data_IF_188755352900
#
_entry.id   IF_188755352900
#
_cell.length_a   1.000
_cell.length_b   1.000
_cell.length_c   1.000
_cell.angle_alpha   90.00
_cell.angle_beta   90.00
_cell.angle_gamma   90.00
#
_symmetry.space_group_name_H-M   'P 1'
#
loop_
_entity.id
_entity.type
_entity.pdbx_description
1 polymer ?
#
# COMPACT_ATOMS: atom_id res chain seq x y z
N UNK A 1 54.39 -36.17 -69.84
CA UNK A 1 54.74 -37.52 -69.71
C UNK A 1 55.55 -37.31 -68.66
N UNK A 2 56.13 -38.70 -67.93
CA UNK A 2 56.37 -38.35 -66.74
C UNK A 2 58.52 -38.29 -67.20
N UNK A 3 58.94 -37.46 -66.92
CA UNK A 3 60.42 -37.66 -67.24
C UNK A 3 61.35 -37.67 -66.38
N UNK A 4 62.68 -38.06 -66.59
CA UNK A 4 63.27 -39.01 -65.68
C UNK A 4 63.94 -37.67 -64.22
N UNK A 5 63.77 -36.43 -64.78
CA UNK A 5 64.06 -35.18 -63.96
C UNK A 5 62.58 -35.01 -62.73
N UNK A 6 61.85 -35.36 -63.43
CA UNK A 6 60.19 -35.25 -62.74
C UNK A 6 60.20 -36.53 -61.50
N UNK A 7 60.80 -37.84 -62.34
CA UNK A 7 60.36 -39.47 -61.22
C UNK A 7 62.15 -38.87 -60.47
N UNK A 8 63.28 -38.47 -60.41
CA UNK A 8 64.04 -38.40 -59.68
C UNK A 8 63.68 -37.18 -58.56
N UNK A 9 63.18 -36.04 -58.54
CA UNK A 9 62.71 -34.96 -57.93
C UNK A 9 61.40 -35.51 -57.02
N UNK A 10 60.79 -36.34 -57.90
CA UNK A 10 59.20 -37.20 -56.46
C UNK A 10 59.98 -38.05 -55.59
N UNK A 11 61.08 -39.12 -56.30
CA UNK A 11 61.17 -39.64 -55.43
C UNK A 11 62.34 -39.49 -54.29
N UNK A 12 63.26 -38.29 -54.61
CA UNK A 12 63.50 -37.71 -53.09
C UNK A 12 62.56 -36.95 -52.33
N UNK A 13 61.70 -36.03 -52.60
CA UNK A 13 60.65 -35.84 -51.63
C UNK A 13 59.76 -36.93 -51.36
N UNK A 14 59.37 -37.89 -51.96
CA UNK A 14 58.68 -38.99 -51.51
C UNK A 14 60.01 -39.70 -50.11
N UNK A 15 61.06 -39.88 -50.68
CA UNK A 15 62.25 -39.86 -49.06
C UNK A 15 62.33 -39.16 -47.86
N UNK A 16 61.91 -38.05 -48.25
CA UNK A 16 61.91 -36.72 -47.04
C UNK A 16 60.92 -36.30 -46.53
N UNK A 17 59.44 -37.25 -46.83
CA UNK A 17 58.45 -37.20 -46.72
C UNK A 17 57.81 -35.76 -46.79
N UNK A 18 57.80 -35.36 -48.06
CA UNK A 18 57.60 -34.14 -47.83
C UNK A 18 56.34 -34.02 -49.75
N UNK A 19 55.75 -34.98 -49.68
CA UNK A 19 54.65 -35.24 -50.94
C UNK A 19 53.69 -34.18 -51.28
N UNK A 20 53.34 -33.84 -50.20
CA UNK A 20 52.03 -32.16 -50.39
C UNK A 20 52.92 -31.14 -50.74
N UNK A 21 53.91 -30.74 -50.46
CA UNK A 21 55.05 -29.72 -50.82
C UNK A 21 55.65 -29.65 -51.68
N UNK A 22 56.31 -31.15 -52.11
CA UNK A 22 56.34 -31.49 -54.14
C UNK A 22 54.96 -31.15 -54.95
N UNK A 23 54.01 -31.75 -54.18
CA UNK A 23 52.87 -31.56 -55.41
C UNK A 23 53.04 -29.91 -55.88
N UNK A 24 52.57 -29.39 -54.90
CA UNK A 24 52.43 -27.54 -54.37
C UNK A 24 53.63 -26.93 -55.33
N UNK A 25 54.33 -27.62 -55.24
CA UNK A 25 56.03 -27.02 -56.03
C UNK A 25 55.93 -27.42 -57.64
N UNK A 26 55.70 -28.25 -57.95
CA UNK A 26 55.62 -29.48 -59.39
C UNK A 26 54.54 -28.39 -60.21
N UNK A 27 53.60 -28.15 -59.08
CA UNK A 27 52.44 -27.21 -60.09
C UNK A 27 52.65 -25.48 -60.16
N UNK A 28 53.83 -25.12 -59.18
CA UNK A 28 53.84 -23.92 -59.65
C UNK A 28 54.80 -23.60 -60.71
N UNK A 29 55.75 -24.53 -60.42
CA UNK A 29 57.04 -24.79 -61.82
C UNK A 29 56.36 -25.11 -63.38
N UNK A 30 55.15 -25.10 -63.16
CA UNK A 30 54.69 -25.57 -64.63
C UNK A 30 54.29 -26.73 -65.17
N UNK A 31 54.52 -27.96 -63.77
CA UNK A 31 54.22 -28.92 -64.22
C UNK A 31 52.78 -29.54 -64.91
N UNK A 32 51.83 -30.36 -65.50
CA UNK A 32 50.86 -30.99 -65.45
C UNK A 32 50.88 -31.50 -64.58
N UNK A 33 49.36 -31.25 -63.60
CA UNK A 33 49.30 -32.46 -62.96
C UNK A 33 48.67 -33.65 -62.89
N UNK A 34 48.28 -34.12 -64.22
CA UNK A 34 48.40 -35.31 -64.78
C UNK A 34 49.46 -35.98 -64.69
N UNK A 35 50.74 -35.10 -65.13
CA UNK A 35 52.11 -35.93 -65.49
C UNK A 35 52.83 -36.00 -63.75
N UNK A 36 52.37 -34.96 -62.84
CA UNK A 36 52.42 -35.31 -61.03
C UNK A 36 52.09 -35.97 -60.73
N UNK A 37 51.01 -36.55 -60.76
CA UNK A 37 50.39 -37.60 -60.52
C UNK A 37 50.19 -39.23 -60.90
N UNK A 38 50.51 -39.03 -62.19
CA UNK A 38 51.37 -40.44 -62.90
C UNK A 38 52.86 -40.92 -62.12
N UNK A 39 53.30 -39.34 -62.31
CA UNK A 39 54.43 -39.83 -61.42
C UNK A 39 55.14 -40.53 -60.21
N UNK A 40 53.82 -39.64 -59.03
CA UNK A 40 53.71 -40.05 -57.84
C UNK A 40 53.16 -41.70 -57.55
N UNK A 41 51.65 -41.86 -58.62
CA UNK A 41 51.55 -42.79 -58.72
C UNK A 41 52.38 -44.13 -59.13
N UNK A 42 53.46 -44.02 -60.10
CA UNK A 42 54.02 -44.99 -60.23
C UNK A 42 55.31 -45.14 -59.05
N UNK A 43 55.57 -44.43 -58.52
CA UNK A 43 56.69 -44.41 -57.63
C UNK A 43 56.45 -44.95 -56.26
N UNK A 44 54.74 -44.92 -55.95
CA UNK A 44 54.14 -45.11 -54.64
C UNK A 44 53.61 -46.02 -54.74
N UNK A 45 53.10 -46.78 -55.94
CA UNK A 45 52.70 -47.99 -56.39
C UNK A 45 51.09 -48.45 -55.96
N UNK A 46 50.03 -47.45 -55.90
CA UNK A 46 48.67 -47.28 -55.72
C UNK A 46 47.93 -47.42 -56.87
N UNK A 47 47.44 -47.90 -57.40
CA UNK A 47 46.38 -48.42 -58.83
C UNK A 47 44.81 -48.05 -58.17
N UNK A 48 44.42 -46.75 -58.24
CA UNK A 48 42.88 -46.89 -57.85
C UNK A 48 42.32 -47.43 -58.30
N UNK A 49 41.16 -48.40 -57.63
CA UNK A 49 39.85 -49.27 -57.96
C UNK A 49 38.92 -48.75 -57.78
N UNK A 50 37.62 -48.79 -58.16
CA UNK A 50 36.75 -47.98 -58.04
C UNK A 50 36.07 -48.59 -57.12
N UNK A 51 35.90 -49.32 -56.15
CA UNK A 51 34.65 -49.84 -54.91
C UNK A 51 35.01 -49.58 -53.80
N UNK A 52 35.95 -48.19 -53.37
CA UNK A 52 35.30 -47.46 -52.48
C UNK A 52 34.37 -46.52 -51.96
N UNK A 53 34.06 -45.98 -53.26
CA UNK A 53 32.82 -44.90 -53.69
C UNK A 53 31.55 -45.49 -53.10
N UNK A 54 31.35 -46.55 -53.58
CA UNK A 54 29.83 -46.79 -53.09
C UNK A 54 29.41 -47.75 -51.35
N UNK A 55 30.80 -47.79 -50.87
CA UNK A 55 30.55 -47.59 -49.10
C UNK A 55 30.77 -46.25 -48.70
N UNK A 56 30.81 -45.49 -49.15
CA UNK A 56 30.93 -43.75 -48.77
C UNK A 56 29.96 -43.15 -48.15
N UNK A 57 28.95 -44.00 -49.88
CA UNK A 57 27.72 -43.03 -50.34
C UNK A 57 26.63 -43.21 -49.06
N UNK A 58 26.76 -44.49 -48.60
CA UNK A 58 25.61 -45.57 -47.99
C UNK A 58 25.79 -44.72 -46.61
N UNK A 59 27.49 -44.71 -45.90
CA UNK A 59 27.65 -44.05 -44.38
C UNK A 59 26.95 -42.55 -44.67
N UNK A 60 26.88 -41.58 -45.69
CA UNK A 60 27.02 -39.90 -45.87
C UNK A 60 25.06 -40.43 -45.54
N UNK A 61 24.75 -41.12 -46.62
CA UNK A 61 22.92 -41.48 -46.49
C UNK A 61 22.18 -41.78 -44.98
N UNK A 62 23.34 -42.92 -44.10
CA UNK A 62 22.94 -43.24 -42.98
C UNK A 62 23.20 -41.91 -41.99
N UNK A 63 24.18 -41.23 -42.18
CA UNK A 63 24.52 -40.03 -41.10
C UNK A 63 23.61 -38.75 -41.32
N UNK A 64 23.12 -38.56 -42.96
CA UNK A 64 21.95 -37.48 -42.86
C UNK A 64 20.25 -38.31 -42.07
N UNK A 65 20.41 -39.64 -42.58
CA UNK A 65 18.98 -40.13 -41.67
C UNK A 65 19.15 -39.81 -40.07
N UNK A 66 20.32 -40.20 -39.56
CA UNK A 66 20.44 -40.08 -38.10
C UNK A 66 20.34 -38.48 -37.54
N UNK A 67 20.57 -37.46 -38.76
CA UNK A 67 20.47 -36.10 -38.41
C UNK A 67 19.29 -36.06 -38.26
N UNK A 68 18.16 -36.09 -39.63
CA UNK A 68 16.95 -35.97 -39.88
C UNK A 68 16.31 -36.29 -38.53
N UNK A 69 16.47 -37.44 -38.17
CA UNK A 69 15.62 -38.03 -36.55
C UNK A 69 16.20 -37.54 -35.34
N UNK A 70 17.89 -36.99 -35.26
CA UNK A 70 18.03 -36.35 -34.41
C UNK A 70 17.69 -34.57 -33.93
N UNK A 71 17.05 -34.69 -35.62
CA UNK A 71 16.53 -33.11 -36.16
C UNK A 71 14.64 -33.42 -35.72
N UNK A 72 14.02 -34.77 -36.21
CA UNK A 72 12.65 -34.49 -35.59
C UNK A 72 12.60 -35.33 -34.59
N UNK A 73 13.49 -35.76 -33.82
CA UNK A 73 13.22 -36.34 -31.90
C UNK A 73 13.51 -34.52 -31.58
N UNK A 74 14.18 -34.30 -31.54
CA UNK A 74 14.86 -32.81 -31.00
C UNK A 74 13.36 -31.72 -31.21
N UNK A 75 12.62 -32.09 -32.28
CA UNK A 75 11.22 -31.41 -32.57
C UNK A 75 10.43 -32.08 -31.88
N UNK A 76 10.34 -33.24 -31.79
CA UNK A 76 9.13 -34.33 -30.75
C UNK A 76 9.32 -33.94 -29.49
N UNK A 77 10.22 -33.84 -28.95
CA UNK A 77 10.52 -33.39 -27.68
C UNK A 77 10.45 -32.41 -27.05
N UNK A 78 9.67 -31.26 -27.14
CA UNK A 78 9.60 -29.90 -26.99
C UNK A 78 7.52 -30.05 -26.47
N UNK A 79 7.04 -30.88 -26.43
CA UNK A 79 5.66 -31.08 -26.62
C UNK A 79 4.91 -31.02 -25.42
N UNK A 80 5.87 -30.61 -24.35
CA UNK A 80 5.31 -30.51 -23.22
C UNK A 80 4.58 -29.05 -22.99
N UNK A 81 3.12 -29.17 -23.18
CA UNK A 81 2.15 -28.21 -23.05
C UNK A 81 2.84 -26.92 -21.89
N UNK A 82 3.01 -25.70 -22.52
CA UNK A 82 3.46 -24.87 -21.48
C UNK A 82 2.41 -24.86 -20.34
N UNK A 83 2.60 -25.39 -19.26
CA UNK A 83 1.60 -24.69 -17.67
C UNK A 83 1.13 -23.46 -18.38
N UNK A 84 0.10 -23.35 -18.21
CA UNK A 84 -0.66 -21.76 -18.54
C UNK A 84 -0.36 -20.81 -16.59
N UNK A 85 -0.30 -19.63 -17.10
CA UNK A 85 -0.35 -18.59 -15.96
C UNK A 85 -1.82 -19.06 -15.13
N UNK A 86 -1.43 -19.41 -14.10
CA UNK A 86 -2.61 -19.54 -12.92
C UNK A 86 -3.51 -17.43 -13.17
N UNK A 87 -4.53 -17.17 -13.38
CA UNK A 87 -4.90 -16.05 -13.01
C UNK A 87 -6.01 -16.21 -12.54
N UNK A 88 -6.03 -15.69 -11.08
CA UNK A 88 -7.55 -15.95 -10.46
C UNK A 88 -7.56 -14.29 -9.84
N UNK A 89 -8.71 -14.19 -9.49
CA UNK A 89 -9.61 -13.23 -9.01
C UNK A 89 -9.79 -13.55 -7.34
N UNK A 90 -9.41 -12.70 -6.60
CA UNK A 90 -9.52 -12.98 -5.05
C UNK A 90 -10.06 -11.89 -4.54
N UNK A 91 -10.78 -11.82 -3.50
CA UNK A 91 -11.22 -10.84 -2.63
C UNK A 91 -10.87 -11.14 -1.01
N UNK A 92 -9.76 -10.46 -0.35
CA UNK A 92 -9.01 -10.71 0.88
C UNK A 92 -9.15 -9.67 2.26
N UNK A 93 -9.84 -9.88 2.94
CA UNK A 93 -10.37 -8.81 3.88
C UNK A 93 -9.06 -7.61 4.41
N UNK A 94 -7.52 -7.68 3.89
CA UNK A 94 -6.73 -6.94 4.27
C UNK A 94 -6.34 -5.94 3.25
N UNK A 95 -6.64 -6.31 1.72
CA UNK A 95 -6.10 -5.16 0.90
C UNK A 95 -7.52 -5.20 -0.37
N UNK A 96 -8.61 -5.84 0.08
CA UNK A 96 -9.86 -5.80 -0.89
C UNK A 96 -10.17 -7.00 -2.21
N UNK A 97 -10.20 -6.16 -3.12
CA UNK A 97 -10.01 -6.93 -4.45
C UNK A 97 -9.08 -6.87 -4.96
N UNK A 98 -8.55 -8.36 -5.34
CA UNK A 98 -7.23 -8.75 -6.22
C UNK A 98 -7.17 -9.78 -7.01
N UNK A 99 -6.20 -9.30 -7.99
CA UNK A 99 -5.70 -10.33 -9.13
C UNK A 99 -5.01 -10.78 -8.96
N UNK A 100 -4.08 -12.25 -8.44
CA UNK A 100 -3.10 -12.98 -8.95
C UNK A 100 -2.76 -13.37 -10.32
N UNK A 101 -1.36 -13.24 -10.85
CA UNK A 101 -1.31 -14.13 -11.85
C UNK A 101 0.36 -15.34 -11.08
N UNK A 102 0.08 -15.89 -11.16
CA UNK A 102 1.13 -17.32 -10.30
C UNK A 102 1.57 -17.69 -11.53
N UNK A 103 2.58 -17.67 -11.54
CA UNK A 103 3.40 -18.56 -12.56
C UNK A 103 4.31 -19.81 -12.29
N UNK A 104 3.83 -20.28 -13.26
CA UNK A 104 4.20 -21.82 -13.10
C UNK A 104 5.71 -21.81 -13.17
N UNK A 105 6.62 -21.00 -13.74
CA UNK A 105 8.15 -20.79 -14.32
C UNK A 105 8.76 -19.41 -13.92
N UNK A 106 9.87 -19.39 -13.22
CA UNK A 106 10.33 -18.08 -12.71
C UNK A 106 10.89 -17.38 -13.60
N UNK A 107 10.57 -16.12 -13.47
CA UNK A 107 9.94 -15.09 -14.63
C UNK A 107 10.77 -13.74 -13.83
N UNK A 108 11.37 -12.45 -14.24
CA UNK A 108 11.63 -11.16 -13.50
C UNK A 108 10.50 -10.44 -13.54
N UNK A 109 10.37 -9.36 -12.50
CA UNK A 109 9.78 -8.00 -12.78
C UNK A 109 9.30 -7.64 -13.88
N UNK A 110 10.42 -7.20 -15.04
CA UNK A 110 10.55 -6.54 -15.54
C UNK A 110 9.81 -7.58 -17.20
N UNK A 111 9.95 -8.06 -17.03
CA UNK A 111 9.16 -9.61 -18.04
C UNK A 111 8.14 -9.35 -17.85
N UNK A 112 7.23 -9.41 -16.17
CA UNK A 112 6.10 -9.63 -16.35
C UNK A 112 4.66 -8.13 -16.25
N UNK A 113 5.45 -7.23 -15.45
CA UNK A 113 4.91 -6.54 -15.72
C UNK A 113 3.84 -5.57 -17.03
N UNK A 114 5.29 -5.15 -17.84
CA UNK A 114 5.18 -4.70 -19.10
C UNK A 114 3.80 -5.60 -20.53
N UNK A 115 3.41 -6.65 -19.69
CA UNK A 115 2.95 -7.47 -20.18
C UNK A 115 1.12 -7.69 -19.50
N UNK A 116 0.93 -7.18 -18.79
CA UNK A 116 -0.06 -7.37 -17.78
C UNK A 116 -0.80 -6.06 -18.01
N UNK A 117 -2.27 -6.30 -19.05
CA UNK A 117 -3.16 -5.37 -18.73
C UNK A 117 -4.68 -5.85 -18.68
N UNK A 118 -5.83 -4.95 -17.99
CA UNK A 118 -7.04 -5.20 -17.61
C UNK A 118 -8.34 -4.26 -18.61
N UNK A 119 -9.19 -4.95 -19.07
CA UNK A 119 -9.96 -3.95 -19.65
C UNK A 119 -11.29 -4.12 -18.82
N UNK A 120 -12.20 -3.55 -18.96
CA UNK A 120 -12.16 -1.97 -19.09
C UNK A 120 -11.35 -1.64 -18.03
N UNK A 121 -10.22 -0.57 -18.80
CA UNK A 121 -8.84 -0.37 -17.59
C UNK A 121 -9.12 0.16 -16.33
N UNK A 122 -8.60 0.05 -15.18
CA UNK A 122 -8.39 0.33 -14.03
C UNK A 122 -7.35 0.43 -13.33
N UNK A 123 -7.16 1.45 -12.46
CA UNK A 123 -6.13 1.82 -11.75
C UNK A 123 -6.07 1.15 -10.49
N UNK A 124 -4.35 0.83 -10.20
CA UNK A 124 -3.87 -0.23 -9.10
C UNK A 124 -2.96 -0.69 -8.76
N UNK A 125 -2.30 -0.57 -8.21
CA UNK A 125 -0.82 -1.05 -7.83
C UNK A 125 -0.67 -2.72 -8.14
N UNK A 126 0.68 -2.43 -9.02
CA UNK A 126 0.92 -3.87 -9.98
C UNK A 126 2.38 -4.48 -9.10
N UNK A 127 1.93 -5.12 -8.69
CA UNK A 127 3.70 -5.47 -7.64
C UNK A 127 3.76 -6.68 -7.61
N UNK A 128 5.14 -6.58 -7.89
CA UNK A 128 5.76 -8.35 -7.73
C UNK A 128 6.22 -8.86 -7.25
N UNK A 129 6.13 -10.04 -6.35
CA UNK A 129 5.96 -11.14 -5.51
C UNK A 129 7.58 -11.96 -5.64
N UNK A 130 8.26 -11.50 -5.23
CA UNK A 130 9.71 -12.48 -5.61
C UNK A 130 9.74 -14.00 -5.13
N UNK A 131 9.29 -14.12 -3.68
CA UNK A 131 9.63 -15.32 -2.74
C UNK A 131 8.10 -16.42 -3.55
N UNK A 132 6.93 -16.11 -4.02
CA UNK A 132 5.71 -16.54 -5.08
C UNK A 132 6.13 -16.27 -5.99
N UNK A 133 6.89 -16.08 -7.07
CA UNK A 133 6.46 -15.86 -8.08
C UNK A 133 5.59 -15.20 -8.92
N UNK A 134 4.69 -14.47 -8.35
CA UNK A 134 3.52 -13.89 -8.69
C UNK A 134 3.44 -12.66 -9.20
N UNK A 135 2.60 -11.73 -9.71
CA UNK A 135 2.02 -10.54 -9.89
C UNK A 135 0.88 -10.20 -9.41
N UNK A 136 1.08 -9.46 -8.45
CA UNK A 136 -0.47 -8.97 -7.74
C UNK A 136 -0.83 -7.60 -8.23
N UNK A 137 -1.83 -7.47 -8.84
CA UNK A 137 -2.87 -6.21 -8.83
C UNK A 137 -4.09 -6.13 -8.17
N UNK A 138 -3.76 -5.10 -7.58
CA UNK A 138 -4.84 -4.28 -6.21
C UNK A 138 -5.72 -2.88 -6.39
N UNK A 139 -6.82 -2.74 -7.39
CA UNK A 139 -7.60 -1.82 -7.71
C UNK A 139 -7.73 -0.90 -7.00
N UNK A 140 -7.44 0.20 -6.91
CA UNK A 140 -7.45 1.52 -5.85
C UNK A 140 -8.88 2.08 -5.39
N UNK A 141 -9.89 1.45 -6.29
CA UNK A 141 -11.51 1.55 -6.11
C UNK A 141 -11.87 0.64 -5.83
N UNK A 142 -11.71 -0.59 -6.01
CA UNK A 142 -11.83 -1.61 -6.23
C UNK A 142 -12.73 -1.86 -7.21
N UNK A 143 -13.42 -3.30 -7.71
CA UNK A 143 -14.09 -3.57 -8.92
C UNK A 143 -15.59 -2.79 -9.11
N UNK A 144 -16.16 -2.89 -10.10
CA UNK A 144 -17.59 -2.40 -9.94
C UNK A 144 -18.64 -3.95 -10.28
N UNK A 145 -18.92 -3.46 -9.13
CA UNK A 145 -20.18 -5.56 -9.32
C UNK A 145 -20.99 -5.63 -10.37
N UNK A 146 -21.04 -6.83 -10.67
CA UNK A 146 -21.76 -7.24 -11.74
C UNK A 146 -20.98 -6.68 -13.44
N UNK A 147 -19.64 -6.36 -13.23
CA UNK A 147 -19.21 -6.03 -14.32
C UNK A 147 -18.37 -6.36 -15.03
N UNK A 148 -18.01 -7.33 -16.22
CA UNK A 148 -17.09 -8.21 -17.01
C UNK A 148 -15.86 -7.26 -16.97
N UNK A 149 -15.04 -7.67 -16.48
CA UNK A 149 -13.22 -7.30 -16.61
C UNK A 149 -12.54 -8.29 -17.77
N UNK A 150 -11.91 -8.27 -18.59
CA UNK A 150 -10.80 -8.88 -18.90
C UNK A 150 -9.37 -9.27 -18.82
N UNK A 151 -8.64 -9.80 -17.59
CA UNK A 151 -7.17 -9.58 -17.77
C UNK A 151 -6.18 -10.19 -19.18
N UNK A 152 -5.73 -9.41 -19.40
CA UNK A 152 -5.08 -9.85 -20.96
C UNK A 152 -3.49 -9.69 -20.09
N UNK A 153 -2.79 -10.95 -20.65
CA UNK A 153 -1.17 -11.02 -20.49
C UNK A 153 -0.71 -11.58 -21.24
N UNK A 154 0.09 -10.12 -22.07
CA UNK A 154 0.54 -10.45 -23.55
C UNK A 154 1.70 -11.57 -23.40
N UNK A 155 2.12 -11.88 -24.62
CA UNK A 155 2.99 -13.03 -24.85
C UNK A 155 4.11 -12.47 -24.96
N UNK A 156 5.39 -12.93 -24.48
CA UNK A 156 6.41 -12.08 -24.34
C UNK A 156 7.27 -12.63 -25.72
N UNK A 157 7.73 -10.95 -26.20
CA UNK A 157 8.64 -10.84 -27.59
C UNK A 157 10.08 -10.40 -26.99
N UNK A 158 11.38 -10.99 -27.39
CA UNK A 158 12.66 -10.49 -27.01
C UNK A 158 12.98 -9.74 -27.82
N UNK A 159 13.87 -9.00 -27.73
CA UNK A 159 14.35 -7.73 -28.80
C UNK A 159 14.84 -8.51 -29.91
N UNK A 160 14.94 -9.90 -30.64
CA UNK A 160 15.46 -10.81 -31.51
C UNK A 160 13.93 -10.84 -32.23
N UNK A 161 12.66 -10.60 -31.60
CA UNK A 161 11.89 -11.26 -32.12
C UNK A 161 11.13 -12.01 -31.69
N UNK A 162 11.58 -12.82 -31.05
CA UNK A 162 11.63 -14.07 -30.71
C UNK A 162 10.65 -14.15 -29.63
N UNK A 163 9.86 -14.88 -29.70
CA UNK A 163 8.05 -15.47 -28.78
C UNK A 163 8.95 -16.27 -27.75
N UNK A 164 8.08 -15.79 -26.59
CA UNK A 164 8.62 -16.86 -25.42
C UNK A 164 6.97 -16.43 -24.50
N UNK A 165 6.93 -17.57 -23.29
CA UNK A 165 5.87 -17.77 -22.77
C UNK A 165 4.65 -18.24 -23.56
N UNK A 166 3.39 -17.55 -22.63
CA UNK A 166 2.13 -17.80 -23.21
C UNK A 166 1.64 -16.60 -23.27
N UNK A 167 0.73 -16.08 -24.00
CA UNK A 167 -0.14 -14.80 -23.53
C UNK A 167 -1.88 -15.99 -23.29
N UNK A 168 -2.31 -15.00 -22.09
CA UNK A 168 -3.48 -15.66 -21.58
C UNK A 168 -4.82 -14.57 -21.58
N UNK A 169 -6.01 -14.84 -21.74
CA UNK A 169 -6.88 -14.19 -21.21
C UNK A 169 -7.30 -14.13 -20.34
N UNK A 170 -8.19 -14.35 -18.99
CA UNK A 170 -9.01 -14.26 -18.02
C UNK A 170 -10.40 -13.29 -17.85
N UNK A 171 -11.51 -13.82 -17.99
CA UNK A 171 -12.68 -13.17 -17.67
C UNK A 171 -13.10 -13.41 -16.23
N UNK A 172 -13.62 -12.41 -15.34
CA UNK A 172 -14.13 -12.47 -14.19
C UNK A 172 -15.38 -10.99 -14.18
N UNK A 173 -15.76 -11.76 -13.50
CA UNK A 173 -17.27 -10.89 -12.95
C UNK A 173 -16.77 -10.48 -11.17
N UNK A 174 -16.99 -9.05 -11.01
CA UNK A 174 -16.27 -9.21 -9.62
C UNK A 174 -17.90 -9.10 -9.30
N UNK A 175 -17.91 -9.92 -7.67
CA UNK A 175 -19.37 -9.78 -6.84
C UNK A 175 -18.98 -9.80 -5.20
N UNK A 176 -20.41 -9.47 -5.10
CA UNK A 176 -20.17 -9.62 -3.34
C UNK A 176 -19.17 -10.57 -2.83
N UNK A 177 -18.37 -9.78 -1.99
CA UNK A 177 -17.66 -11.01 -0.83
C UNK A 177 -18.37 -11.89 0.14
N UNK A 178 -18.42 -13.36 -0.30
CA UNK A 178 -19.19 -13.92 0.92
C UNK A 178 -17.92 -14.37 1.75
N UNK A 179 -17.31 -13.56 2.35
CA UNK A 179 -16.34 -13.85 3.77
C UNK A 179 -17.77 -14.61 5.01
N UNK A 180 -17.51 -15.81 5.18
CA UNK A 180 -18.58 -16.60 5.82
C UNK A 180 -18.91 -16.10 6.92
N UNK A 181 -20.43 -15.71 6.86
CA UNK A 181 -20.98 -15.01 7.74
C UNK A 181 -21.57 -16.10 9.38
N UNK A 182 -20.14 -16.86 9.44
CA UNK A 182 -19.99 -17.48 11.03
C UNK A 182 -21.08 -16.64 12.09
N UNK A 183 -21.70 -16.56 12.48
CA UNK A 183 -22.51 -15.99 13.75
C UNK A 183 -21.63 -16.54 14.77
N UNK A 184 -20.59 -15.88 15.28
CA UNK A 184 -19.59 -15.61 16.56
C UNK A 184 -20.50 -14.73 17.28
N UNK A 185 -20.87 -15.29 18.73
CA UNK A 185 -20.96 -14.45 19.61
C UNK A 185 -21.58 -13.68 20.46
N UNK A 186 -22.87 -14.51 20.88
CA UNK A 186 -23.73 -13.60 21.08
C UNK A 186 -22.85 -12.48 22.55
N UNK A 187 -23.39 -11.10 22.91
CA UNK A 187 -22.65 -10.39 23.38
C UNK A 187 -22.23 -10.84 25.07
N UNK A 188 -21.04 -11.31 25.00
CA UNK A 188 -20.89 -11.36 26.61
C UNK A 188 -20.90 -10.23 27.54
N UNK A 189 -21.96 -10.26 27.90
CA UNK A 189 -22.49 -9.26 29.40
C UNK A 189 -21.47 -10.00 30.57
N UNK A 190 -20.72 -8.97 30.48
CA UNK A 190 -19.47 -9.07 31.52
C UNK A 190 -20.15 -8.44 32.38
N UNK A 191 -20.37 -8.59 33.86
CA UNK A 191 -20.54 -8.40 34.86
C UNK A 191 -19.77 -7.29 35.51
N UNK A 192 -20.23 -6.12 35.75
CA UNK A 192 -19.19 -4.68 36.36
C UNK A 192 -18.42 -5.29 37.52
N UNK A 193 -17.24 -5.52 37.32
CA UNK A 193 -16.67 -5.29 38.55
C UNK A 193 -15.78 -4.13 39.15
N UNK A 194 -16.41 -3.71 40.18
CA UNK A 194 -16.35 -2.63 40.52
C UNK A 194 -14.76 -2.55 41.04
N UNK A 195 -14.39 -1.45 40.39
CA UNK A 195 -13.12 -0.61 40.65
C UNK A 195 -12.05 -0.92 39.26
N UNK A 196 -12.67 -2.08 38.35
CA UNK A 196 -11.43 -2.01 37.14
C UNK A 196 -12.47 -1.20 36.46
N UNK A 197 -12.11 -0.19 35.66
CA UNK A 197 -12.61 0.14 34.49
C UNK A 197 -12.42 -0.51 33.05
N UNK A 198 -13.87 -0.67 32.92
CA UNK A 198 -14.30 -1.04 31.65
C UNK A 198 -13.82 -0.26 29.97
N UNK A 199 -12.84 -1.21 29.95
CA UNK A 199 -12.23 -0.12 28.44
C UNK A 199 -13.38 -1.30 27.42
N UNK A 200 -13.68 -0.37 26.02
CA UNK A 200 -14.25 -0.70 25.24
C UNK A 200 -13.59 0.23 24.24
N UNK A 201 -13.72 -0.78 22.93
CA UNK A 201 -13.55 0.53 21.44
C UNK A 201 -14.87 0.85 20.68
N UNK A 202 -15.42 1.94 20.16
CA UNK A 202 -16.55 2.26 19.50
C UNK A 202 -15.64 2.63 18.10
N UNK A 203 -16.48 1.56 16.90
CA UNK A 203 -15.40 1.86 15.73
C UNK A 203 -17.52 2.44 14.92
N UNK A 204 -17.39 3.92 14.39
CA UNK A 204 -18.31 4.09 13.62
C UNK A 204 -18.25 4.39 12.51
N UNK A 205 -18.59 3.29 11.33
CA UNK A 205 -18.06 3.60 9.66
C UNK A 205 -18.85 4.58 9.11
N UNK A 206 -19.80 5.04 9.69
CA UNK A 206 -20.61 6.49 8.80
C UNK A 206 -19.81 7.52 9.31
N UNK A 207 -19.45 7.75 10.65
CA UNK A 207 -18.91 8.85 11.04
C UNK A 207 -16.93 9.06 10.70
N UNK A 208 -16.64 7.47 10.34
CA UNK A 208 -15.30 7.04 9.82
C UNK A 208 -14.74 7.81 11.43
N UNK A 209 -15.05 7.23 12.85
CA UNK A 209 -14.39 7.61 13.60
C UNK A 209 -13.98 6.40 14.77
N UNK A 210 -12.87 6.24 15.62
CA UNK A 210 -12.44 5.14 16.13
C UNK A 210 -12.52 5.84 18.00
N UNK A 211 -13.35 5.51 18.67
CA UNK A 211 -13.47 5.65 20.02
C UNK A 211 -13.04 4.83 21.07
N UNK A 212 -12.15 5.06 22.32
CA UNK A 212 -11.28 4.49 23.03
C UNK A 212 -12.11 4.91 24.14
N UNK A 213 -13.12 3.92 25.04
CA UNK A 213 -14.01 4.25 26.21
C UNK A 213 -13.21 3.55 27.35
N UNK A 214 -13.50 4.17 28.49
CA UNK A 214 -13.23 3.89 29.88
C UNK A 214 -14.53 4.15 30.46
N UNK A 215 -15.18 3.04 30.77
CA UNK A 215 -16.67 2.85 32.21
C UNK A 215 -17.64 3.95 31.12
N UNK A 216 -17.57 3.68 29.74
CA UNK A 216 -18.71 3.93 28.77
C UNK A 216 -18.61 5.31 27.99
N UNK A 217 -17.32 5.83 28.84
CA UNK A 217 -16.88 7.74 28.51
C UNK A 217 -15.71 7.45 27.16
N UNK A 218 -15.76 7.81 26.32
CA UNK A 218 -14.89 7.82 25.29
C UNK A 218 -13.40 8.88 25.83
N UNK A 219 -12.62 8.34 26.13
CA UNK A 219 -11.49 8.91 26.43
C UNK A 219 -10.30 9.62 25.59
N UNK A 220 -10.31 8.86 24.32
CA UNK A 220 -9.91 9.01 23.11
C UNK A 220 -10.95 9.26 21.63
N UNK A 221 -10.36 9.91 20.65
CA UNK A 221 -11.34 9.71 19.60
C UNK A 221 -10.04 9.90 17.99
N UNK A 222 -10.49 8.83 17.21
CA UNK A 222 -9.28 9.24 15.96
C UNK A 222 -10.02 9.14 14.70
N UNK A 223 -9.88 9.41 13.74
CA UNK A 223 -9.75 9.42 12.44
C UNK A 223 -9.67 8.13 11.97
N UNK A 224 -11.04 7.38 11.40
CA UNK A 224 -10.24 6.19 10.40
C UNK A 224 -10.23 6.47 8.95
N UNK A 225 -8.61 5.74 8.75
CA UNK A 225 -8.10 5.89 7.34
C UNK A 225 -9.06 5.21 6.82
N UNK A 226 -9.27 4.44 6.56
CA UNK A 226 -9.92 3.15 5.61
C UNK A 226 -10.93 2.37 5.85
N UNK A 227 -12.08 2.11 5.76
CA UNK A 227 -13.13 0.28 5.92
C UNK A 227 -13.21 -0.40 4.26
N UNK A 228 -13.87 -1.46 5.08
CA UNK A 228 -13.95 -2.24 4.01
C UNK A 228 -14.90 -1.60 2.63
N UNK A 229 -14.97 -2.46 1.69
CA UNK A 229 -16.29 -1.84 0.36
C UNK A 229 -17.32 -2.09 0.66
N UNK A 230 -18.13 -1.09 1.24
CA UNK A 230 -19.19 -0.68 1.62
C UNK A 230 -20.46 -1.63 0.35
N UNK A 231 -19.89 -1.93 -0.87
CA UNK A 231 -20.47 -2.34 -2.08
C UNK A 231 -20.56 -4.21 -2.19
N UNK A 232 -19.13 -4.30 -2.27
CA UNK A 232 -18.76 -5.80 -2.22
C UNK A 232 -18.19 -6.45 -0.95
N UNK A 233 -17.72 -5.64 0.01
CA UNK A 233 -16.54 -5.99 1.23
C UNK A 233 -16.90 -5.27 2.45
N UNK A 234 -17.84 -5.06 2.80
CA UNK A 234 -18.37 -4.42 3.98
C UNK A 234 -17.42 -5.13 5.56
N UNK A 235 -17.08 -3.83 6.11
CA UNK A 235 -17.01 -4.31 7.08
C UNK A 235 -17.77 -4.82 8.36
N UNK A 236 -17.42 -5.71 9.07
CA UNK A 236 -18.60 -6.24 9.57
C UNK A 236 -19.06 -5.65 10.91
N UNK A 237 -20.22 -5.35 10.90
CA UNK A 237 -20.80 -4.51 12.22
C UNK A 237 -21.37 -5.36 13.07
N UNK A 238 -21.45 -5.16 14.42
CA UNK A 238 -22.02 -6.20 15.71
C UNK A 238 -20.78 -5.19 16.64
N UNK A 239 -20.64 -6.64 17.68
CA UNK A 239 -20.06 -6.64 18.66
C UNK A 239 -19.18 -7.68 19.21
N UNK A 240 -17.95 -7.33 19.08
CA UNK A 240 -17.04 -8.10 19.05
C UNK A 240 -16.05 -7.88 20.51
N UNK A 241 -14.63 -8.87 20.48
CA UNK A 241 -13.11 -8.71 21.17
C UNK A 241 -12.45 -8.72 20.64
N UNK A 242 -11.47 -7.51 20.87
CA UNK A 242 -10.03 -8.30 20.29
C UNK A 242 -9.40 -9.42 20.77
N UNK A 243 -9.24 -10.15 20.13
CA UNK A 243 -9.32 -11.75 19.89
C UNK A 243 -7.08 -12.36 20.13
N UNK A 244 -6.57 -11.44 19.26
CA UNK A 244 -5.13 -11.18 18.95
C UNK A 244 -4.62 -9.80 19.32
N UNK A 245 -3.02 -9.56 19.22
CA UNK A 245 -2.62 -8.23 19.10
C UNK A 245 -1.20 -8.93 18.42
N UNK A 246 -1.03 -8.17 17.26
CA UNK A 246 0.30 -8.52 16.34
C UNK A 246 1.14 -7.09 16.00
N UNK A 247 1.86 -6.86 16.92
CA UNK A 247 2.84 -5.38 16.01
C UNK A 247 3.33 -5.48 14.89
N UNK A 248 3.08 -6.27 14.60
CA UNK A 248 3.55 -6.80 12.61
C UNK A 248 2.80 -7.99 12.59
N UNK A 249 1.99 -8.36 11.76
CA UNK A 249 1.01 -9.19 11.26
C UNK A 249 1.60 -9.77 9.79
N UNK A 250 2.33 -10.59 9.25
CA UNK A 250 1.95 -10.67 7.78
C UNK A 250 0.72 -11.60 7.11
N UNK A 251 -0.07 -11.18 6.40
CA UNK A 251 -1.32 -11.67 5.40
C UNK A 251 -0.71 -12.93 4.78
N UNK A 252 -0.64 -14.02 4.69
CA UNK A 252 -0.57 -15.33 4.03
C UNK A 252 -1.22 -15.41 2.92
N UNK A 253 -2.59 -14.72 2.89
CA UNK A 253 -3.11 -14.59 1.68
C UNK A 253 -3.24 -13.15 1.03
N UNK A 254 -3.12 -12.17 1.19
CA UNK A 254 -2.83 -10.77 0.50
C UNK A 254 -1.18 -10.63 0.27
N UNK A 255 -0.16 -11.33 1.00
CA UNK A 255 1.22 -11.16 1.18
C UNK A 255 1.57 -9.53 1.62
N UNK A 256 0.64 -8.78 2.44
CA UNK A 256 1.06 -7.39 3.08
C UNK A 256 1.52 -7.71 4.45
N UNK A 257 1.85 -6.40 4.51
CA UNK A 257 2.78 -6.84 5.97
C UNK A 257 0.87 -5.27 6.73
N UNK A 258 0.91 -5.47 7.79
CA UNK A 258 -0.61 -5.29 8.68
C UNK A 258 0.26 -4.65 9.92
N UNK A 259 0.41 -3.43 10.33
CA UNK A 259 1.69 -2.90 11.66
C UNK A 259 0.48 -2.65 12.65
N UNK A 260 0.60 -3.42 14.22
CA UNK A 260 -0.15 -2.89 14.97
C UNK A 260 -1.75 -3.55 14.60
N UNK A 261 -1.57 -4.73 14.28
CA UNK A 261 -2.95 -5.72 13.86
C UNK A 261 -3.35 -5.98 15.23
N UNK A 262 -4.71 -6.02 15.17
CA UNK A 262 -5.60 -6.33 16.56
C UNK A 262 -6.68 -7.16 15.76
N UNK A 263 -6.81 -8.99 15.71
CA UNK A 263 -7.90 -9.38 14.96
C UNK A 263 -9.09 -9.56 16.06
N UNK A 264 -10.11 -9.34 15.40
CA UNK A 264 -11.68 -8.88 16.42
C UNK A 264 -12.48 -10.20 15.71
N UNK A 265 -12.51 -10.73 14.33
CA UNK A 265 -13.40 -11.56 13.95
C UNK A 265 -12.96 -11.96 12.68
N UNK A 266 -13.03 -13.28 12.45
CA UNK A 266 -12.34 -14.41 11.29
C UNK A 266 -11.36 -13.66 11.07
N UNK A 267 -11.24 -13.22 9.48
CA UNK A 267 -9.62 -12.31 9.51
C UNK A 267 -10.00 -11.50 9.16
N UNK A 268 -11.18 -10.51 10.08
CA UNK A 268 -10.90 -9.61 10.17
C UNK A 268 -10.04 -8.33 11.47
N UNK A 269 -9.11 -7.63 11.40
CA UNK A 269 -8.94 -7.03 11.39
C UNK A 269 -9.03 -5.51 11.62
N UNK A 270 -8.32 -4.48 13.29
CA UNK A 270 -8.12 -3.26 12.99
C UNK A 270 -7.19 -2.95 13.41
N UNK A 271 -6.08 -2.45 12.35
CA UNK A 271 -4.67 -2.73 11.91
C UNK A 271 -4.37 -0.78 11.82
N UNK A 272 -3.00 -0.70 11.49
CA UNK A 272 -2.29 0.68 10.96
C UNK A 272 -2.15 0.16 9.12
N UNK A 273 -1.64 1.31 8.71
CA UNK A 273 -1.89 1.46 6.97
C UNK A 273 -0.87 -0.01 6.56
N UNK A 274 -1.40 -0.90 5.75
CA UNK A 274 -1.15 -2.47 4.41
C UNK A 274 0.49 -1.67 4.70
N UNK A 275 1.49 -2.45 4.00
CA UNK A 275 2.76 -2.42 2.92
C UNK A 275 2.88 -3.78 2.46
N UNK A 276 3.45 -3.57 1.27
CA UNK A 276 3.76 -4.81 0.04
C UNK A 276 5.30 -5.01 1.19
N UNK A 277 5.73 -6.29 0.51
CA UNK A 277 6.84 -6.84 1.40
C UNK A 277 8.17 -6.20 1.01
N UNK A 278 7.68 -5.46 -0.44
CA UNK A 278 9.32 -4.08 -0.93
C UNK A 278 9.18 -2.86 0.01
N UNK A 279 8.04 -2.87 1.22
CA UNK A 279 8.11 -1.73 1.90
C UNK A 279 6.82 -0.39 0.87
N UNK A 280 6.62 -0.59 0.03
CA UNK A 280 5.76 0.15 -0.45
C UNK A 280 4.37 0.53 0.31
N UNK A 281 3.72 1.46 0.70
CA UNK A 281 2.48 1.55 0.81
C UNK A 281 1.70 1.27 -0.02
N UNK A 282 0.33 0.29 0.64
CA UNK A 282 -0.23 -0.06 -0.27
C UNK A 282 -1.64 1.39 -0.77
N UNK A 283 -2.00 1.24 -1.95
CA UNK A 283 -2.55 2.56 -2.56
C UNK A 283 -3.83 1.89 -2.47
N UNK A 284 -4.67 1.18 -1.88
CA UNK A 284 -6.13 0.82 -2.30
C UNK A 284 -7.35 1.54 -1.03
N UNK A 285 -8.10 2.44 -1.34
CA UNK A 285 -8.79 3.05 -0.53
C UNK A 285 -9.61 2.38 0.42
N UNK A 286 -10.54 1.18 -0.12
CA UNK A 286 -11.02 0.18 0.88
C UNK A 286 -10.01 -0.98 1.12
N UNK A 287 -10.50 -1.43 1.91
CA UNK A 287 -9.77 -2.88 2.76
C UNK A 287 -11.23 -3.73 1.83
N UNK A 288 -10.93 -5.28 2.46
CA UNK A 288 -12.03 -6.22 2.55
C UNK A 288 -12.80 -6.85 3.56
N UNK A 289 -12.60 -5.46 4.16
CA UNK A 289 -13.26 -5.80 5.73
C UNK A 289 -12.46 -5.08 6.96
N UNK A 290 -11.63 -5.06 6.75
CA UNK A 290 -10.62 -4.38 8.11
C UNK A 290 -10.76 -2.89 8.26
N UNK A 291 -10.63 -2.67 9.08
CA UNK A 291 -10.56 -0.91 10.20
C UNK A 291 -9.11 -0.32 9.50
N UNK A 292 -8.66 0.30 8.56
CA UNK A 292 -7.44 0.71 9.13
C UNK A 292 -7.26 2.04 9.74
N UNK A 293 -6.52 2.39 10.29
CA UNK A 293 -5.64 3.23 11.10
C UNK A 293 -4.64 4.21 9.80
N UNK A 294 -4.71 5.48 10.97
CA UNK A 294 -3.25 5.94 10.24
C UNK A 294 -1.66 5.55 11.30
N UNK A 295 -0.76 6.33 10.43
CA UNK A 295 0.23 6.19 11.29
C UNK A 295 -0.27 7.30 12.71
N UNK A 296 0.78 6.59 13.39
CA UNK A 296 0.39 6.94 15.08
C UNK A 296 -0.86 6.82 16.05
N UNK A 297 -1.81 7.02 15.19
CA UNK A 297 -3.50 6.10 15.28
C UNK A 297 -3.17 4.54 15.74
N UNK A 298 -2.89 4.23 15.04
CA UNK A 298 -2.91 2.39 15.21
C UNK A 298 -1.96 2.48 15.87
N UNK A 299 -1.12 2.54 16.53
CA UNK A 299 -0.16 2.22 17.33
C UNK A 299 -0.88 2.99 18.81
N UNK A 300 -1.48 4.37 18.93
CA UNK A 300 -2.48 4.63 20.14
C UNK A 300 -3.34 3.38 20.47
N UNK A 301 -4.23 3.08 19.63
CA UNK A 301 -5.11 2.11 19.47
C UNK A 301 -4.80 1.09 20.34
N UNK A 302 -3.72 0.41 19.24
CA UNK A 302 -3.31 -0.54 20.05
C UNK A 302 -2.56 -0.61 21.13
N UNK A 303 -1.46 0.09 21.60
CA UNK A 303 -0.94 -0.05 22.89
C UNK A 303 -1.84 0.39 24.14
N UNK A 304 -2.82 1.09 23.66
CA UNK A 304 -4.07 1.21 24.67
C UNK A 304 -4.92 -0.10 25.12
N UNK A 305 -5.41 -0.47 23.88
CA UNK A 305 -6.02 -1.98 23.82
C UNK A 305 -5.49 -3.30 24.57
N UNK A 306 -6.27 -4.24 25.33
CA UNK A 306 -5.75 -5.51 25.27
C UNK A 306 -6.37 -6.48 24.83
N UNK A 307 -5.99 -8.25 24.99
CA UNK A 307 -6.60 -8.95 23.87
C UNK A 307 -8.17 -9.08 25.02
N UNK A 308 -9.20 -9.36 24.86
CA UNK A 308 -10.28 -9.38 25.04
C UNK A 308 -10.97 -7.45 25.89
N UNK A 309 -10.19 -6.80 25.03
CA UNK A 309 -11.21 -5.19 24.85
C UNK A 309 -12.55 -5.48 24.24
N UNK A 310 -13.55 -5.12 24.09
CA UNK A 310 -14.86 -5.28 23.66
C UNK A 310 -14.43 -4.15 22.47
N UNK A 311 -15.44 -4.36 21.31
CA UNK A 311 -15.41 -3.53 20.48
C UNK A 311 -16.63 -3.89 19.71
N UNK A 312 -17.17 -1.90 19.68
CA UNK A 312 -18.47 -2.23 19.15
C UNK A 312 -17.98 -1.80 17.83
N UNK A 313 -19.00 -2.17 16.47
CA UNK A 313 -18.13 -1.66 15.21
C UNK A 313 -20.24 -1.33 14.83
N UNK A 314 -20.30 -0.27 14.25
CA UNK A 314 -21.47 0.13 14.11
C UNK A 314 -21.66 1.41 12.44
N UNK A 315 -22.70 1.75 12.08
CA UNK A 315 -22.96 2.62 11.32
C UNK A 315 -24.14 3.58 11.84
N UNK A 316 -24.37 4.20 12.93
CA UNK A 316 -25.43 4.43 13.92
C UNK A 316 -24.86 6.04 13.48
N UNK A 317 -25.44 6.87 13.29
CA UNK A 317 -25.59 8.62 12.80
C UNK A 317 -26.02 8.54 14.28
N UNK A 318 -26.74 8.44 15.24
CA UNK A 318 -27.61 9.31 16.13
C UNK A 318 -27.04 8.59 17.47
N UNK A 319 -25.94 8.02 17.26
CA UNK A 319 -24.94 6.99 18.59
C UNK A 319 -24.23 8.06 18.56
N UNK A 320 -23.80 9.32 19.29
CA UNK A 320 -23.01 10.47 19.92
C UNK A 320 -22.35 9.76 21.45
N UNK A 321 -21.30 9.20 21.09
CA UNK A 321 -20.27 8.79 22.18
C UNK A 321 -19.71 10.18 22.67
N UNK A 322 -19.96 9.89 24.12
CA UNK A 322 -20.04 11.06 25.19
C UNK A 322 -18.53 10.98 25.62
N UNK A 323 -18.15 11.73 25.32
CA UNK A 323 -16.20 12.25 25.78
C UNK A 323 -16.17 12.28 27.37
N UNK A 324 -15.41 11.68 28.04
CA UNK A 324 -15.02 11.97 29.18
C UNK A 324 -14.55 13.42 29.55
N UNK A 325 -14.80 14.68 30.09
CA UNK A 325 -14.31 15.99 30.66
C UNK A 325 -13.16 15.83 30.81
N UNK A 326 -12.54 14.78 31.62
CA UNK A 326 -11.06 14.66 31.67
C UNK A 326 -10.25 14.72 30.11
N UNK A 327 -10.54 14.08 29.26
CA UNK A 327 -10.20 13.84 28.14
C UNK A 327 -10.24 14.67 26.95
N UNK A 328 -10.92 15.93 27.24
CA UNK A 328 -10.87 17.30 26.59
C UNK A 328 -9.48 17.41 26.07
N UNK A 329 -9.21 18.27 25.58
CA UNK A 329 -7.46 18.96 24.39
C UNK A 329 -8.30 20.33 24.32
N UNK A 330 -7.21 21.04 24.59
CA UNK A 330 -6.66 22.57 23.88
C UNK A 330 -7.50 22.36 22.82
N UNK A 331 -8.23 23.57 22.34
CA UNK A 331 -9.00 23.50 21.11
C UNK A 331 -10.42 22.71 20.73
N UNK A 332 -10.69 21.72 21.73
CA UNK A 332 -12.00 20.93 21.32
C UNK A 332 -13.29 21.76 21.52
N UNK A 333 -13.78 21.69 20.59
CA UNK A 333 -15.04 22.16 20.46
C UNK A 333 -16.10 21.43 21.52
N UNK A 334 -17.07 21.73 22.24
CA UNK A 334 -17.90 20.43 23.07
C UNK A 334 -18.96 21.46 23.53
N UNK A 335 -20.03 20.09 23.37
CA UNK A 335 -21.45 20.65 23.93
C UNK A 335 -21.48 19.38 25.19
N UNK A 336 -22.56 20.08 26.20
CA UNK A 336 -23.04 19.17 26.95
C UNK A 336 -24.44 18.65 26.75
N UNK A 337 -24.49 17.25 27.22
CA UNK A 337 -25.49 16.73 26.51
C UNK A 337 -27.08 17.48 27.00
N UNK A 338 -27.95 17.78 25.80
CA UNK A 338 -29.05 18.50 26.05
C UNK A 338 -29.20 20.15 26.01
N UNK A 339 -27.85 20.56 26.04
CA UNK A 339 -27.68 22.15 26.15
C UNK A 339 -27.31 22.44 24.62
N UNK A 340 -27.87 23.68 24.41
CA UNK A 340 -27.70 24.36 22.88
C UNK A 340 -25.97 25.06 22.69
N UNK A 341 -25.76 25.28 24.36
CA UNK A 341 -24.63 25.94 24.16
C UNK A 341 -23.41 25.49 23.78
N UNK A 342 -22.44 25.51 22.88
CA UNK A 342 -21.20 25.03 22.53
C UNK A 342 -19.54 25.84 23.27
N UNK A 343 -18.65 25.31 23.44
CA UNK A 343 -17.83 25.36 24.08
C UNK A 343 -16.56 25.07 23.75
N UNK A 344 -15.41 26.57 23.52
CA UNK A 344 -14.12 26.13 23.67
C UNK A 344 -13.40 25.75 24.57
N UNK A 345 -12.48 24.67 24.64
CA UNK A 345 -11.50 23.99 25.07
C UNK A 345 -10.32 25.07 25.19
N UNK A 346 -9.58 24.90 26.34
CA UNK A 346 -8.41 25.40 26.62
C UNK A 346 -8.02 24.44 27.88
N UNK A 347 -5.99 24.06 27.58
CA UNK A 347 -5.96 23.25 28.86
C UNK A 347 -4.47 24.25 29.30
N UNK A 348 -4.01 24.88 30.21
CA UNK A 348 -3.16 26.18 30.45
C UNK A 348 -2.50 25.23 32.28
N UNK A 349 -1.53 24.32 32.09
CA UNK A 349 -0.81 23.66 33.16
C UNK A 349 -1.72 22.70 33.47
N UNK A 350 -2.32 23.07 35.07
CA UNK A 350 -3.55 22.21 35.50
C UNK A 350 -4.81 22.89 35.51
N UNK A 351 -4.69 24.07 34.97
CA UNK A 351 -6.28 24.91 34.59
C UNK A 351 -6.99 24.19 33.57
N UNK A 352 -8.16 24.25 33.40
CA UNK A 352 -9.19 23.74 32.69
C UNK A 352 -10.14 24.55 32.28
N UNK A 353 -10.34 25.56 31.54
CA UNK A 353 -10.89 26.87 31.03
C UNK A 353 -11.75 26.47 30.06
N UNK A 354 -12.99 27.23 29.84
CA UNK A 354 -13.93 26.99 28.74
C UNK A 354 -14.42 28.42 28.51
N UNK A 355 -14.76 28.69 27.58
CA UNK A 355 -15.21 29.76 26.66
C UNK A 355 -16.44 29.49 26.12
N UNK A 356 -17.69 29.95 25.95
CA UNK A 356 -18.53 30.02 24.81
C UNK A 356 -18.25 30.34 23.53
N UNK A 357 -18.41 29.54 22.56
CA UNK A 357 -18.21 29.40 21.42
C UNK A 357 -19.58 29.84 20.64
N UNK A 358 -19.25 30.94 19.30
CA UNK A 358 -20.50 31.69 18.35
C UNK A 358 -19.59 31.26 17.26
N UNK A 359 -20.36 30.58 16.65
CA UNK A 359 -20.03 30.20 14.92
C UNK A 359 -20.82 28.92 14.72
N UNK A 360 -21.05 29.03 13.02
CA UNK A 360 -21.94 27.76 12.18
C UNK A 360 -20.57 26.71 11.95
N UNK A 361 -20.85 25.74 13.12
CA UNK A 361 -19.72 24.61 12.59
C UNK A 361 -20.44 23.86 12.48
N UNK A 362 -20.11 22.78 11.44
CA UNK A 362 -20.32 21.53 11.16
C UNK A 362 -20.45 20.33 12.69
N UNK A 363 -21.80 19.83 12.91
CA UNK A 363 -22.06 19.16 13.57
C UNK A 363 -21.03 17.98 14.65
N UNK A 364 -20.53 17.49 13.55
CA UNK A 364 -19.58 16.45 13.37
C UNK A 364 -17.93 16.43 14.16
N UNK A 365 -17.76 18.23 13.93
CA UNK A 365 -16.68 18.34 14.93
C UNK A 365 -17.31 18.94 16.59
N UNK A 366 -18.39 18.97 16.86
CA UNK A 366 -18.48 18.98 18.28
C UNK A 366 -18.45 17.62 19.47
N UNK A 367 -17.73 17.97 19.62
CA UNK A 367 -17.68 16.56 21.22
C UNK A 367 -18.59 16.94 22.11
N UNK A 368 -19.67 16.00 22.13
CA UNK A 368 -20.27 15.37 23.22
C UNK A 368 -19.88 15.50 24.65
N UNK A 369 -20.25 15.61 26.18
CA UNK A 369 -19.70 15.48 26.89
C UNK A 369 -21.12 15.37 28.14
N UNK A 370 -21.12 14.46 29.12
CA UNK A 370 -22.23 14.80 29.91
C UNK A 370 -22.62 15.57 30.32
N UNK A 371 -24.07 15.60 30.76
CA UNK A 371 -24.63 17.48 31.22
C UNK A 371 -23.87 16.98 32.56
N UNK A 372 -23.73 18.97 32.64
CA UNK A 372 -22.50 19.14 34.02
C UNK A 372 -21.36 18.62 33.93
N UNK A 373 -20.73 17.99 33.01
CA UNK A 373 -19.11 17.33 32.86
C UNK A 373 -18.30 18.98 32.68
N UNK A 374 -18.46 19.75 32.18
CA UNK A 374 -17.53 21.09 32.05
C UNK A 374 -17.92 21.83 33.82
N UNK A 375 -18.24 21.20 34.92
CA UNK A 375 -18.57 21.97 35.59
C UNK A 375 -17.47 22.26 37.01
N UNK A 376 -16.54 21.61 36.26
CA UNK A 376 -14.92 21.63 37.50
C UNK A 376 -14.18 22.43 35.86
N UNK A 377 -14.43 23.27 34.67
CA UNK A 377 -14.03 24.19 33.95
C UNK A 377 -14.20 25.25 34.47
N UNK A 378 -13.31 26.06 34.47
CA UNK A 378 -13.23 27.49 34.87
C UNK A 378 -13.70 28.53 33.16
N UNK A 379 -14.59 29.29 33.52
CA UNK A 379 -15.21 30.39 32.58
C UNK A 379 -14.06 31.39 32.62
N UNK A 380 -13.59 31.07 31.08
CA UNK A 380 -12.69 32.45 31.15
C UNK A 380 -13.64 33.39 29.51
N UNK A 381 -13.32 34.54 29.41
CA UNK A 381 -14.35 35.53 28.68
C UNK A 381 -13.61 36.50 27.83
N UNK A 382 -12.19 35.87 28.10
CA UNK A 382 -10.89 36.56 27.52
C UNK A 382 -10.21 35.88 26.12
N UNK A 383 -10.23 36.24 25.14
CA UNK A 383 -10.23 36.11 23.58
C UNK A 383 -9.30 37.52 23.01
N UNK A 384 -8.90 36.43 21.69
CA UNK A 384 -7.67 37.84 21.26
C UNK A 384 -7.86 36.76 19.78
N UNK A 385 -8.11 38.21 19.07
CA UNK A 385 -8.37 37.99 17.01
C UNK A 385 -6.93 37.59 16.96
N UNK A 386 -6.62 36.47 16.38
CA UNK A 386 -5.65 36.05 15.89
C UNK A 386 -4.87 36.61 14.43
N UNK A 387 -5.79 36.90 13.26
CA UNK A 387 -5.90 37.42 12.19
C UNK A 387 -5.95 38.58 12.14
N UNK A 388 -4.79 39.65 10.98
CA UNK A 388 -5.40 40.86 10.37
C UNK A 388 -4.84 41.46 11.50
N UNK A 389 -3.51 41.12 12.07
CA UNK A 389 -2.74 42.18 13.51
C UNK A 389 -3.36 42.64 14.50
N UNK A 390 -4.71 42.16 14.90
CA UNK A 390 -5.24 42.83 15.90
C UNK A 390 -4.12 42.75 16.91
N UNK A 391 -3.56 43.33 18.16
CA UNK A 391 -3.14 42.88 19.20
C UNK A 391 -3.56 43.26 20.80
N UNK A 392 -4.61 43.28 20.53
CA UNK A 392 -5.98 43.93 21.36
C UNK A 392 -6.24 42.89 22.16
N UNK A 393 -6.98 42.62 23.55
CA UNK A 393 -7.36 41.21 24.29
C UNK A 393 -8.62 41.87 24.37
N UNK A 394 -9.71 41.07 24.43
CA UNK A 394 -11.22 41.41 24.61
C UNK A 394 -12.06 40.43 25.36
N UNK A 395 -12.86 41.22 26.18
CA UNK A 395 -13.88 40.18 26.89
C UNK A 395 -15.19 39.74 25.95
N UNK A 396 -15.35 38.68 25.70
CA UNK A 396 -16.63 38.14 25.27
C UNK A 396 -17.47 37.33 26.50
N UNK A 397 -18.56 38.33 26.29
CA UNK A 397 -19.77 37.37 27.46
C UNK A 397 -20.69 36.94 26.98
N UNK A 398 -21.70 36.55 27.46
CA UNK A 398 -22.59 35.02 27.14
C UNK A 398 -23.49 35.68 26.35
N UNK A 399 -23.41 36.58 25.55
CA UNK A 399 -24.59 37.08 24.43
C UNK A 399 -23.82 37.17 23.42
N UNK A 400 -22.39 36.88 23.10
CA UNK A 400 -21.40 36.96 22.13
C UNK A 400 -21.52 38.68 21.76
N UNK A 401 -21.46 39.73 22.87
CA UNK A 401 -20.49 40.76 22.80
C UNK A 401 -19.20 40.86 23.19
N UNK A 402 -18.34 41.55 22.34
CA UNK A 402 -16.84 41.72 22.82
C UNK A 402 -16.65 43.36 23.40
N UNK A 403 -15.97 43.01 24.14
CA UNK A 403 -15.28 44.29 24.75
C UNK A 403 -14.01 44.37 24.80
N UNK A 404 -13.39 45.70 24.30
CA UNK A 404 -11.51 45.68 24.02
C UNK A 404 -10.90 46.14 25.44
N UNK A 405 -10.30 45.39 26.07
CA UNK A 405 -9.66 45.47 26.79
C UNK A 405 -8.94 46.86 27.10
N UNK A 406 -9.13 48.31 27.85
CA UNK A 406 -8.28 48.90 27.86
C UNK A 406 -6.60 48.88 28.67
N UNK A 407 -5.80 48.57 28.02
CA UNK A 407 -4.72 48.53 29.07
C UNK A 407 -4.02 49.88 29.02
N UNK A 408 -4.42 50.67 29.51
CA UNK A 408 -3.69 51.91 29.47
C UNK A 408 -2.80 51.96 30.81
N UNK A 409 -2.47 53.65 29.99
CA UNK A 409 -1.48 54.32 31.53
C UNK A 409 -2.12 54.13 32.81
N UNK A 410 -1.23 53.30 33.61
CA UNK A 410 -1.60 53.66 35.08
C UNK A 410 -0.54 54.92 35.73
N UNK A 411 -0.94 55.57 36.49
CA UNK A 411 0.29 56.12 37.39
C UNK A 411 1.73 54.80 37.54
N UNK A 412 2.04 54.29 37.42
CA UNK A 412 2.49 53.19 37.57
C UNK A 412 3.36 52.34 36.18
N UNK A 413 2.78 52.99 34.70
CA UNK A 413 3.03 52.28 33.49
C UNK A 413 3.35 53.91 32.56
N UNK A 414 4.26 54.50 33.15
CA UNK A 414 4.33 56.00 32.28
C UNK A 414 5.50 55.86 31.46
N UNK A 415 6.43 53.94 31.70
CA UNK A 415 7.80 54.21 30.73
C UNK A 415 7.53 52.77 29.90
N UNK A 416 6.38 52.39 30.05
CA UNK A 416 6.01 50.88 29.06
C UNK A 416 4.76 50.84 28.24
N UNK A 417 5.51 50.75 26.65
CA UNK A 417 4.80 50.95 25.44
C UNK A 417 3.26 50.16 25.70
N UNK A 418 2.64 51.12 25.79
CA UNK A 418 1.11 50.86 26.80
C UNK A 418 0.19 50.45 25.29
N UNK A 419 0.76 49.18 24.31
CA UNK A 419 -0.50 49.28 23.59
C UNK A 419 -0.44 47.40 23.43
N UNK A 420 0.46 46.79 24.55
CA UNK A 420 -0.37 45.09 25.03
C UNK A 420 -0.28 44.90 26.06
N UNK A 421 -1.58 44.06 26.30
CA UNK A 421 -2.06 43.80 27.34
C UNK A 421 -1.59 42.84 28.42
N UNK A 422 -0.28 42.17 27.71
CA UNK A 422 0.06 40.61 28.49
C UNK A 422 1.19 40.99 29.94
N UNK A 423 1.91 42.00 29.63
CA UNK A 423 2.51 41.94 31.11
C UNK A 423 1.72 42.23 32.06
N UNK A 424 0.41 43.06 31.69
CA UNK A 424 -0.28 43.53 32.80
C UNK A 424 -1.02 42.42 33.20
N UNK A 425 -1.74 41.19 31.76
CA UNK A 425 -2.00 39.95 32.41
C UNK A 425 -0.84 39.15 33.27
N UNK A 426 -0.19 38.94 33.11
CA UNK A 426 0.96 38.33 33.69
C UNK A 426 0.88 38.94 35.39
N UNK A 427 0.71 39.96 35.45
CA UNK A 427 0.67 40.82 36.97
C UNK A 427 -0.74 40.34 37.69
N UNK A 428 -1.15 40.22 37.05
CA UNK A 428 -2.89 39.36 37.69
C UNK A 428 -2.77 38.21 37.98
N UNK A 429 -1.64 37.21 37.95
CA UNK A 429 -1.34 35.94 37.90
C UNK A 429 -1.97 35.29 36.54
N UNK A 430 -2.54 35.91 35.79
CA UNK A 430 -3.04 35.03 34.75
C UNK A 430 -1.54 34.55 33.55
N UNK A 431 -1.63 33.48 32.84
CA UNK A 431 -0.94 32.73 32.15
C UNK A 431 -1.30 33.28 30.67
N UNK A 432 -0.80 34.41 29.76
CA UNK A 432 -1.58 34.78 28.46
C UNK A 432 -2.23 33.18 27.58
N UNK A 433 -1.29 32.82 27.79
CA UNK A 433 -2.16 30.93 27.20
C UNK A 433 -3.43 30.82 27.69
N UNK A 434 -3.97 31.57 28.53
CA UNK A 434 -5.31 31.38 29.30
C UNK A 434 -6.17 32.11 28.16
N UNK A 435 -5.91 33.32 27.36
CA UNK A 435 -6.52 34.35 26.44
C UNK A 435 -6.78 32.87 24.74
N UNK A 436 -8.31 32.94 24.91
CA UNK A 436 -8.52 32.06 23.71
C UNK A 436 -8.58 32.77 22.38
N UNK A 437 -7.67 31.81 21.18
CA UNK A 437 -7.57 32.93 19.97
C UNK A 437 -9.25 32.63 19.34
N UNK A 438 -9.47 33.48 18.50
CA UNK A 438 -10.81 34.10 18.12
C UNK A 438 -9.89 33.72 16.68
N UNK A 439 -10.20 33.32 15.48
CA UNK A 439 -10.81 32.84 14.14
C UNK A 439 -11.45 34.04 13.55
N UNK A 440 -11.44 34.34 12.14
CA UNK A 440 -12.24 35.28 11.45
C UNK A 440 -13.71 34.68 11.31
N UNK A 441 -13.53 33.46 11.08
CA UNK A 441 -15.00 32.83 10.99
C UNK A 441 -15.46 32.97 12.08
N UNK A 442 -15.69 32.71 13.45
CA UNK A 442 -15.69 33.13 14.61
C UNK A 442 -15.97 34.79 14.98
N UNK A 443 -15.25 35.33 15.01
CA UNK A 443 -15.18 36.70 14.49
C UNK A 443 -16.39 37.31 14.04
N UNK A 444 -16.49 36.98 12.72
CA UNK A 444 -17.95 37.16 12.05
C UNK A 444 -19.09 37.01 12.42
N UNK A 445 -19.67 35.86 12.98
CA UNK A 445 -20.32 35.42 14.18
C UNK A 445 -21.10 36.13 15.29
N UNK A 446 -19.46 36.88 15.60
CA UNK A 446 -20.10 37.36 17.27
C UNK A 446 -20.72 38.54 16.96
N UNK A 447 -21.48 39.39 17.69
CA UNK A 447 -22.35 40.13 17.14
C UNK A 447 -21.22 41.64 17.33
N UNK A 448 -21.37 42.69 16.15
CA UNK A 448 -20.86 43.41 16.25
C UNK A 448 -21.26 44.74 17.66
N UNK A 449 -21.28 44.65 18.10
CA UNK A 449 -21.72 45.29 19.54
C UNK A 449 -20.63 46.62 19.46
N UNK A 450 -21.43 48.11 19.25
CA UNK A 450 -20.35 48.69 19.31
C UNK A 450 -19.12 48.47 20.29
N UNK A 451 -18.13 48.94 20.87
CA UNK A 451 -17.79 48.95 22.09
C UNK A 451 -17.29 49.74 22.56
N UNK A 452 -18.56 48.97 24.10
CA UNK A 452 -18.46 49.73 24.79
C UNK A 452 -17.20 49.69 25.99
N UNK A 453 -16.65 50.60 26.12
CA UNK A 453 -15.19 50.49 27.00
C UNK A 453 -15.50 50.22 28.50
N UNK A 454 -14.92 49.38 28.88
CA UNK A 454 -14.26 48.85 30.07
C UNK A 454 -13.68 49.06 30.74
#
# INVERSE_FOLDING_TARGET
MVTPELESYIREMVRLNLKAEARKELLLLGWPETDIEAGFEKILGVASTPQKQKKWLIVMGLILICLAILVGSGVLVWGKTAKPINIVYRQYSEIGDEIILDFNKKITEELAQPRFSIEPDVSGDLVWVDETNQLHFAPHNGFALGQNYQVNFKRGVNIFGRIFGVGQKFNFVATKSEFEDRKEGEPVGRERIPGIAVKSIDVNLEAMTISLLEDGFAIARYPIAAKGNPWSSPTREGTFTVKTKEPRHFSSLAKVWMPQAMQYSGDYFIHGWPYWPNGTLLATRYSGGCVRLGEGVSEAVFDWAEVGTAITVHSDVDKVVVVSPQALKAGDLVQEEGASDLFLINIVGDKRLKRQFFGNIDSEKVLKVPKGGLVSYEFSDFAQRIEGGDSSVYRVDSSGFWHELQCGETPYSKNLLAQNCYPKWELLGHDYSEIFPIRDEEWRALSQGAPQKI
#
